data_IF_074118200414
#
_entry.id   IF_074118200414
#
_cell.length_a   1.000
_cell.length_b   1.000
_cell.length_c   1.000
_cell.angle_alpha   90.00
_cell.angle_beta   90.00
_cell.angle_gamma   90.00
#
_symmetry.space_group_name_H-M   'P 1'
#
loop_
_entity.id
_entity.type
_entity.pdbx_description
1 polymer ?
#
# COMPACT_ATOMS: atom_id res chain seq x y z
N UNK A 1 0.17 -70.00 -1.58
CA UNK A 1 0.22 -70.43 -3.09
C UNK A 1 -0.73 -71.12 -3.70
N UNK A 2 -0.39 -70.56 -5.42
CA UNK A 2 -1.33 -71.01 -6.34
C UNK A 2 -2.65 -70.24 -6.08
N UNK A 3 -2.78 -69.85 -7.33
CA UNK A 3 -2.63 -69.43 -8.92
C UNK A 3 -2.89 -68.62 -9.50
N UNK A 4 -2.44 -67.92 -10.24
CA UNK A 4 -2.76 -67.31 -11.56
C UNK A 4 -3.83 -67.59 -12.64
N UNK A 5 -4.35 -67.02 -13.55
CA UNK A 5 -4.92 -67.10 -15.35
C UNK A 5 -5.92 -65.83 -15.06
N UNK A 6 -5.26 -64.28 -16.04
CA UNK A 6 -5.08 -64.67 -17.59
C UNK A 6 -6.14 -64.96 -18.30
N UNK A 7 -6.73 -63.82 -19.01
CA UNK A 7 -7.38 -63.30 -19.92
C UNK A 7 -8.72 -64.33 -20.81
N UNK A 8 -9.49 -63.76 -20.74
CA UNK A 8 -10.51 -63.45 -22.56
C UNK A 8 -10.82 -62.16 -22.87
N UNK A 9 -10.38 -61.94 -23.57
CA UNK A 9 -10.87 -60.63 -24.89
C UNK A 9 -12.29 -60.90 -25.62
N UNK A 10 -12.81 -59.91 -25.37
CA UNK A 10 -13.86 -59.90 -26.39
C UNK A 10 -14.41 -58.76 -26.91
N UNK A 11 -13.74 -57.78 -27.52
CA UNK A 11 -13.99 -56.25 -28.72
C UNK A 11 -15.49 -56.68 -29.31
N UNK A 12 -16.53 -56.07 -29.26
CA UNK A 12 -17.76 -56.04 -30.19
C UNK A 12 -18.26 -54.86 -30.16
N UNK A 13 -18.17 -53.85 -31.78
CA UNK A 13 -18.21 -52.43 -32.00
C UNK A 13 -19.83 -52.58 -31.97
N UNK A 14 -20.03 -51.25 -31.54
CA UNK A 14 -20.52 -49.98 -32.50
C UNK A 14 -22.27 -50.60 -32.51
N UNK A 15 -23.29 -49.57 -31.41
CA UNK A 15 -24.51 -48.73 -31.68
C UNK A 15 -24.35 -47.40 -31.17
N UNK A 16 -24.76 -46.22 -31.99
CA UNK A 16 -24.56 -45.18 -31.37
C UNK A 16 -26.72 -45.06 -31.09
N UNK A 17 -26.77 -44.11 -30.56
CA UNK A 17 -27.71 -43.21 -30.31
C UNK A 17 -27.40 -41.53 -30.45
N UNK A 18 -27.65 -41.12 -31.18
CA UNK A 18 -28.25 -39.68 -31.02
C UNK A 18 -28.01 -38.41 -30.02
N UNK A 19 -27.37 -37.47 -30.63
CA UNK A 19 -25.99 -36.30 -30.50
C UNK A 19 -27.26 -35.80 -29.04
N UNK A 20 -26.58 -35.74 -27.45
CA UNK A 20 -26.62 -34.82 -26.80
C UNK A 20 -25.41 -33.98 -27.64
N UNK A 21 -25.80 -32.64 -27.84
CA UNK A 21 -24.90 -31.06 -28.31
C UNK A 21 -24.74 -30.95 -26.54
N UNK A 22 -23.46 -31.04 -26.44
CA UNK A 22 -23.06 -30.43 -25.45
C UNK A 22 -22.61 -28.82 -25.83
N UNK A 23 -23.51 -28.19 -25.32
CA UNK A 23 -23.77 -26.59 -25.37
C UNK A 23 -22.01 -26.20 -25.57
N UNK A 24 -21.36 -25.56 -26.49
CA UNK A 24 -19.45 -25.49 -25.76
C UNK A 24 -20.00 -24.52 -24.53
N UNK A 25 -19.33 -24.35 -23.74
CA UNK A 25 -19.11 -23.59 -22.61
C UNK A 25 -18.60 -22.06 -23.61
N UNK A 26 -20.03 -21.01 -23.41
CA UNK A 26 -19.77 -19.66 -23.43
C UNK A 26 -18.59 -19.02 -23.17
N UNK A 27 -18.09 -18.51 -24.17
CA UNK A 27 -16.97 -18.04 -24.06
C UNK A 27 -17.13 -16.81 -22.81
N UNK A 28 -16.28 -17.07 -22.19
CA UNK A 28 -16.16 -16.50 -20.39
C UNK A 28 -15.76 -14.98 -21.17
N UNK A 29 -16.72 -14.23 -21.16
CA UNK A 29 -16.63 -12.72 -20.94
C UNK A 29 -14.94 -12.13 -20.60
N UNK A 30 -14.31 -11.50 -21.59
CA UNK A 30 -13.18 -11.34 -21.00
C UNK A 30 -13.61 -10.73 -19.73
N UNK A 31 -12.84 -11.12 -18.80
CA UNK A 31 -12.54 -10.45 -17.37
C UNK A 31 -11.72 -9.26 -17.78
N UNK A 32 -12.49 -7.87 -17.93
CA UNK A 32 -11.97 -6.70 -17.98
C UNK A 32 -10.86 -6.54 -16.81
N UNK A 33 -9.17 -6.23 -17.38
CA UNK A 33 -8.62 -6.92 -15.76
C UNK A 33 -8.61 -5.63 -15.32
N UNK A 34 -8.82 -5.72 -13.70
CA UNK A 34 -8.98 -4.39 -13.00
C UNK A 34 -7.80 -3.91 -12.88
N UNK A 35 -8.09 -2.72 -12.76
CA UNK A 35 -6.63 -1.43 -12.27
C UNK A 35 -6.68 -1.70 -10.78
N UNK A 36 -5.56 -1.54 -9.73
CA UNK A 36 -4.99 -1.69 -8.42
C UNK A 36 -6.21 -0.74 -7.54
N UNK A 37 -6.51 0.29 -7.92
CA UNK A 37 -7.31 1.09 -6.91
C UNK A 37 -9.09 0.38 -7.64
N UNK A 38 -9.50 -0.51 -8.53
CA UNK A 38 -10.45 -1.22 -8.23
C UNK A 38 -10.24 -2.22 -7.98
N UNK A 39 -9.83 -2.98 -7.60
CA UNK A 39 -9.89 -4.03 -6.61
C UNK A 39 -9.13 -4.05 -5.42
N UNK A 40 -8.78 -2.50 -4.78
CA UNK A 40 -8.83 -2.11 -3.56
C UNK A 40 -10.74 -1.81 -3.26
N UNK A 41 -11.19 -1.41 -4.29
CA UNK A 41 -12.99 -0.67 -4.02
C UNK A 41 -13.97 -2.52 -4.13
N UNK A 42 -13.01 -2.95 -4.90
CA UNK A 42 -13.71 -4.69 -5.02
C UNK A 42 -14.23 -5.40 -3.80
N UNK A 43 -12.86 -5.57 -2.97
CA UNK A 43 -13.09 -6.14 -1.58
C UNK A 43 -11.74 -5.13 -0.60
N UNK A 44 -12.27 -4.43 0.25
CA UNK A 44 -11.49 -3.20 1.41
C UNK A 44 -11.00 -4.12 1.95
N UNK A 45 -11.50 -5.60 2.84
CA UNK A 45 -10.56 -6.15 3.75
C UNK A 45 -9.86 -6.93 3.35
N UNK A 46 -9.79 -7.79 2.10
CA UNK A 46 -9.28 -8.36 1.50
C UNK A 46 -7.48 -7.52 1.40
N UNK A 47 -8.04 -6.46 0.46
CA UNK A 47 -6.89 -5.61 0.44
C UNK A 47 -6.23 -4.85 1.25
N UNK A 48 -7.02 -4.50 2.55
CA UNK A 48 -6.20 -3.49 3.47
C UNK A 48 -5.27 -5.08 4.00
N UNK A 49 -5.16 -6.20 4.24
CA UNK A 49 -4.19 -7.15 4.93
C UNK A 49 -3.28 -6.97 3.91
N UNK A 50 -3.40 -7.06 2.76
CA UNK A 50 -2.23 -6.94 1.82
C UNK A 50 -1.27 -5.61 1.68
N UNK A 51 -2.05 -4.34 2.06
CA UNK A 51 -1.62 -2.95 2.29
C UNK A 51 -0.98 -3.15 3.33
N UNK A 52 -1.47 -3.37 4.71
CA UNK A 52 -0.88 -3.43 5.72
C UNK A 52 0.32 -4.46 5.90
N UNK A 53 0.51 -5.60 5.44
CA UNK A 53 1.93 -6.72 4.83
C UNK A 53 2.81 -5.64 3.48
N UNK A 54 2.18 -4.76 2.97
CA UNK A 54 3.26 -3.91 2.40
C UNK A 54 3.94 -2.93 3.28
N UNK A 55 2.41 -2.05 4.17
CA UNK A 55 3.43 -1.04 4.90
C UNK A 55 4.22 -2.19 6.07
N UNK A 56 4.38 -2.95 6.36
CA UNK A 56 5.10 -3.58 7.46
C UNK A 56 6.58 -3.75 6.83
N UNK A 57 6.48 -3.88 5.56
CA UNK A 57 8.47 -4.17 4.40
C UNK A 57 8.49 -2.97 4.25
N UNK A 58 7.97 -1.75 3.84
CA UNK A 58 8.24 -0.53 3.45
C UNK A 58 8.43 0.71 4.95
N UNK A 59 8.35 0.33 5.92
CA UNK A 59 8.14 1.10 6.97
C UNK A 59 9.51 1.66 7.92
N UNK A 60 10.42 0.93 7.54
CA UNK A 60 11.83 1.55 7.91
C UNK A 60 12.58 2.38 6.24
N UNK A 61 12.08 2.62 5.73
CA UNK A 61 12.18 3.32 4.88
C UNK A 61 11.32 5.02 4.56
N UNK A 62 10.20 4.25 5.56
CA UNK A 62 9.53 5.88 5.23
C UNK A 62 9.79 6.66 6.44
N UNK A 63 11.14 7.00 6.98
CA UNK A 63 11.22 7.82 7.77
C UNK A 63 10.75 7.83 9.35
N UNK A 64 10.17 6.21 9.52
CA UNK A 64 9.40 6.02 10.90
C UNK A 64 9.81 5.91 11.95
N UNK A 65 11.09 6.65 12.37
CA UNK A 65 11.57 5.92 13.42
C UNK A 65 11.17 6.20 14.42
N UNK A 66 11.24 5.71 15.82
CA UNK A 66 10.76 5.34 17.12
C UNK A 66 11.12 7.16 17.54
N UNK A 67 10.18 7.94 17.77
CA UNK A 67 10.21 9.10 18.45
C UNK A 67 9.79 8.74 19.74
N UNK A 68 10.50 9.48 21.31
CA UNK A 68 10.33 8.93 22.28
C UNK A 68 9.20 9.33 22.93
N UNK A 69 8.81 8.61 24.07
CA UNK A 69 7.67 8.63 24.91
C UNK A 69 7.66 10.32 25.36
N UNK A 70 6.73 10.88 25.04
CA UNK A 70 6.45 11.78 26.04
C UNK A 70 6.31 12.06 27.94
N UNK A 71 6.48 13.24 28.57
CA UNK A 71 6.80 13.07 29.70
C UNK A 71 5.15 13.04 29.94
N UNK A 72 4.50 14.15 28.83
CA UNK A 72 2.87 13.84 29.22
C UNK A 72 2.58 13.38 28.91
N UNK A 73 2.71 11.70 28.53
CA UNK A 73 2.41 10.78 27.91
C UNK A 73 2.58 10.11 26.33
N UNK A 74 1.86 9.29 25.81
CA UNK A 74 2.06 8.49 24.44
C UNK A 74 1.02 9.73 23.89
N UNK A 75 1.66 10.02 22.43
CA UNK A 75 0.60 10.96 21.73
C UNK A 75 0.12 9.72 20.43
N UNK A 76 -1.18 9.26 20.32
CA UNK A 76 -1.45 8.50 19.19
C UNK A 76 -1.40 9.17 17.89
N UNK A 77 -1.47 10.59 17.55
CA UNK A 77 -1.49 11.21 16.71
C UNK A 77 0.13 11.92 15.95
N UNK A 78 0.94 11.09 16.78
CA UNK A 78 2.30 12.31 17.02
C UNK A 78 3.02 12.19 15.45
N UNK A 79 2.92 11.15 14.54
CA UNK A 79 3.55 11.01 13.62
C UNK A 79 2.81 11.66 12.44
N UNK A 80 1.72 11.90 12.48
CA UNK A 80 0.67 12.91 11.10
C UNK A 80 0.76 12.15 10.19
N UNK A 81 0.46 10.52 10.42
CA UNK A 81 0.02 10.33 9.13
C UNK A 81 -1.07 10.12 8.15
N UNK A 82 -1.04 11.23 7.21
CA UNK A 82 -2.02 11.10 6.40
C UNK A 82 -1.75 10.75 5.08
N UNK A 83 -3.06 10.67 4.21
CA UNK A 83 -2.24 10.28 2.88
C UNK A 83 -1.59 11.45 2.40
N UNK A 84 -1.34 12.77 2.58
CA UNK A 84 -0.95 14.05 2.23
C UNK A 84 0.53 14.42 2.21
N UNK A 85 0.41 13.84 3.14
CA UNK A 85 2.35 13.30 4.28
C UNK A 85 2.98 12.24 3.84
N UNK A 86 2.01 11.21 3.32
CA UNK A 86 2.78 10.26 2.74
C UNK A 86 2.94 10.02 1.50
N UNK A 87 2.28 10.60 0.75
CA UNK A 87 2.25 10.03 -0.65
C UNK A 87 2.14 11.58 -1.82
N UNK A 88 2.16 12.90 -0.86
CA UNK A 88 2.54 13.96 -1.63
C UNK A 88 1.18 14.28 -2.50
N UNK A 89 1.77 14.93 -4.00
CA UNK A 89 0.94 15.07 -5.25
C UNK A 89 -0.39 14.13 -5.18
N UNK A 90 0.23 12.63 -4.69
CA UNK A 90 -0.50 11.62 -4.62
C UNK A 90 -1.96 11.22 -4.25
N UNK A 91 -1.89 11.39 -2.96
CA UNK A 91 -3.03 11.57 -2.39
C UNK A 91 -4.04 11.08 -2.33
N UNK A 92 -4.81 12.26 -3.66
CA UNK A 92 -6.31 12.39 -4.00
C UNK A 92 -6.64 11.11 -5.03
N UNK A 93 -5.72 10.79 -5.23
CA UNK A 93 -5.60 9.62 -6.61
C UNK A 93 -5.02 8.14 -6.01
N UNK A 94 -4.44 8.41 -5.03
CA UNK A 94 -4.81 7.30 -4.21
C UNK A 94 -5.71 7.11 -3.69
N UNK A 95 -6.73 7.77 -3.50
CA UNK A 95 -7.84 7.29 -2.80
C UNK A 95 -7.98 6.58 -1.60
N UNK A 96 -8.75 5.40 -1.61
CA UNK A 96 -8.76 4.63 -0.46
C UNK A 96 -7.79 3.78 -0.01
N UNK A 97 -7.16 3.64 -0.94
CA UNK A 97 -5.30 2.74 -1.05
C UNK A 97 -4.63 3.80 -0.12
N UNK A 98 -4.92 5.35 -0.67
CA UNK A 98 -3.85 6.01 0.21
C UNK A 98 -4.62 5.86 1.74
N UNK A 99 -5.56 6.05 1.98
CA UNK A 99 -6.33 5.78 3.48
C UNK A 99 -6.04 4.29 4.30
N UNK A 100 -5.94 3.79 3.97
CA UNK A 100 -4.89 2.48 4.13
C UNK A 100 -4.28 2.28 4.37
N UNK A 101 -2.60 2.73 3.58
CA UNK A 101 -1.62 2.97 3.38
C UNK A 101 -1.40 3.61 5.11
N UNK A 102 -2.06 4.92 5.13
CA UNK A 102 -2.13 5.85 6.05
C UNK A 102 -1.82 4.99 7.42
N UNK A 103 -3.29 4.70 7.83
CA UNK A 103 -3.69 3.56 8.86
C UNK A 103 -3.07 2.43 9.11
N UNK A 104 -2.44 1.88 7.91
CA UNK A 104 -1.78 0.37 7.99
C UNK A 104 -0.21 1.03 9.10
N UNK A 105 0.21 2.41 8.55
CA UNK A 105 1.95 2.76 9.35
C UNK A 105 1.54 3.42 10.75
N UNK A 106 0.23 4.33 10.65
CA UNK A 106 0.07 4.43 12.20
C UNK A 106 0.03 3.46 13.21
N UNK A 107 -0.56 2.46 12.98
CA UNK A 107 -0.98 1.13 13.59
C UNK A 107 0.21 0.05 13.81
N UNK A 108 1.43 -0.21 13.08
CA UNK A 108 2.56 -0.19 13.05
C UNK A 108 3.49 0.38 14.29
N UNK A 109 3.27 1.77 13.92
CA UNK A 109 3.75 2.93 14.95
C UNK A 109 3.45 2.79 16.22
N UNK A 110 2.09 2.38 16.52
CA UNK A 110 1.35 2.06 17.65
C UNK A 110 1.73 1.05 18.52
N UNK A 111 1.52 0.35 17.65
CA UNK A 111 2.02 -1.43 17.76
C UNK A 111 3.11 -1.33 18.49
N UNK A 112 4.31 -0.87 18.11
CA UNK A 112 6.27 -0.74 18.38
C UNK A 112 6.15 0.22 19.44
N UNK A 113 5.43 1.35 19.49
CA UNK A 113 5.64 2.30 19.98
C UNK A 113 5.08 2.37 21.94
N UNK A 114 3.96 1.55 22.03
CA UNK A 114 2.64 1.59 23.22
C UNK A 114 3.41 0.29 23.57
N UNK A 115 4.06 -0.48 23.20
CA UNK A 115 4.87 -1.45 23.83
C UNK A 115 6.21 -0.51 25.23
N UNK A 116 6.99 -0.15 24.26
CA UNK A 116 7.84 1.26 25.11
C UNK A 116 7.14 2.21 25.96
N UNK A 117 5.84 2.19 25.72
CA UNK A 117 5.24 2.98 26.62
C UNK A 117 4.11 2.31 28.02
N UNK A 118 4.88 0.37 27.99
CA UNK A 118 4.69 0.19 29.18
C UNK A 118 3.21 -0.43 29.03
N UNK A 119 2.40 -0.57 27.81
CA UNK A 119 1.11 -1.60 27.49
C UNK A 119 1.80 -2.82 27.38
N UNK A 120 1.04 -4.04 27.50
CA UNK A 120 1.07 -5.21 27.25
C UNK A 120 0.51 -5.40 25.78
N UNK A 121 2.12 -5.96 24.94
CA UNK A 121 1.81 -5.94 23.25
C UNK A 121 0.60 -6.93 22.82
N UNK A 122 0.20 -7.66 24.00
CA UNK A 122 -1.39 -8.94 23.25
C UNK A 122 -2.39 -7.98 23.43
N UNK A 123 -2.73 -7.18 24.48
CA UNK A 123 -4.01 -6.49 24.92
C UNK A 123 -3.65 -5.30 23.44
N UNK A 124 -2.32 -4.54 23.63
CA UNK A 124 -2.46 -3.36 22.34
C UNK A 124 -2.72 -3.93 20.85
N UNK A 125 -2.25 -4.84 20.33
CA UNK A 125 -2.73 -5.83 18.76
C UNK A 125 -3.94 -5.84 18.93
N UNK A 126 -5.05 -6.45 19.93
CA UNK A 126 -6.11 -6.94 20.34
C UNK A 126 -7.08 -5.41 19.94
N UNK A 127 -6.71 -4.02 20.45
CA UNK A 127 -7.14 -3.00 20.37
C UNK A 127 -7.28 -2.57 19.46
N UNK A 128 -5.93 -2.57 18.83
CA UNK A 128 -5.81 -2.17 17.11
C UNK A 128 -6.36 -2.71 16.16
N UNK A 129 -6.43 -4.11 16.45
CA UNK A 129 -7.02 -4.88 15.75
C UNK A 129 -8.56 -4.29 15.63
N UNK A 130 -9.51 -4.22 16.35
CA UNK A 130 -10.73 -3.84 16.58
C UNK A 130 -11.06 -2.43 15.92
N UNK A 131 -9.94 -1.34 16.44
CA UNK A 131 -9.95 -0.32 15.45
C UNK A 131 -9.55 -0.71 13.85
N UNK A 132 -8.98 -0.78 13.39
CA UNK A 132 -8.85 -1.42 12.06
C UNK A 132 -10.03 -2.04 11.26
N UNK A 133 -10.78 -3.12 12.13
CA UNK A 133 -12.24 -3.40 11.50
C UNK A 133 -13.21 -2.55 11.59
N UNK A 134 -13.19 -1.80 13.12
CA UNK A 134 -14.12 -0.72 12.58
C UNK A 134 -13.87 0.39 11.25
N UNK A 135 -12.67 0.08 11.36
CA UNK A 135 -12.62 1.42 9.78
C UNK A 135 -12.53 1.07 8.59
N UNK A 136 -12.32 -0.54 8.34
CA UNK A 136 -13.08 -1.60 7.28
C UNK A 136 -14.14 -1.05 7.38
N UNK A 137 -15.14 -2.04 7.79
CA UNK A 137 -16.34 -1.88 8.30
C UNK A 137 -17.19 -0.74 7.63
N UNK A 138 -16.35 0.32 8.13
CA UNK A 138 -17.32 2.19 7.53
C UNK A 138 -16.64 2.61 6.69
N UNK A 139 -15.99 2.10 5.94
CA UNK A 139 -15.14 2.46 4.44
C UNK A 139 -13.99 3.39 4.75
N UNK A 140 -13.12 3.58 5.39
CA UNK A 140 -11.98 4.83 5.73
C UNK A 140 -12.53 6.39 5.87
N UNK A 141 -14.03 6.18 6.16
CA UNK A 141 -14.63 8.05 6.22
C UNK A 141 -13.64 8.74 7.41
N UNK A 142 -13.76 9.94 7.22
CA UNK A 142 -13.45 10.66 8.38
C UNK A 142 -13.85 10.97 9.74
N UNK A 143 -14.37 10.74 9.49
CA UNK A 143 -16.49 10.22 10.64
C UNK A 143 -15.63 9.11 11.58
N UNK A 144 -15.66 7.72 10.30
CA UNK A 144 -15.30 6.50 11.29
C UNK A 144 -13.79 6.99 11.90
N UNK A 145 -13.06 7.52 11.31
CA UNK A 145 -11.40 7.39 11.69
C UNK A 145 -11.55 8.55 13.19
N UNK A 146 -12.09 9.25 13.02
CA UNK A 146 -12.40 10.05 14.31
C UNK A 146 -12.72 8.94 15.62
N UNK A 147 -14.51 8.52 15.20
CA UNK A 147 -14.75 7.90 16.56
C UNK A 147 -14.13 6.63 16.56
N UNK A 148 -13.29 5.64 15.27
CA UNK A 148 -12.85 4.46 15.96
C UNK A 148 -11.34 4.96 16.80
N UNK A 149 -10.60 6.41 16.59
CA UNK A 149 -10.05 6.41 17.42
C UNK A 149 -10.20 6.91 18.60
N UNK A 150 -11.31 7.89 18.45
CA UNK A 150 -11.94 7.48 20.45
C UNK A 150 -12.13 6.33 20.80
N UNK A 151 -12.94 5.42 20.19
CA UNK A 151 -13.04 4.13 21.15
C UNK A 151 -11.68 3.35 20.79
N UNK A 152 -10.42 3.41 20.61
CA UNK A 152 -9.29 2.66 20.57
C UNK A 152 -8.78 3.80 21.91
N UNK A 153 -9.04 4.94 22.48
CA UNK A 153 -8.37 5.84 23.30
C UNK A 153 -8.84 5.17 24.51
N UNK A 154 -10.02 5.21 24.55
CA UNK A 154 -10.92 4.25 25.64
C UNK A 154 -10.55 2.65 25.95
N UNK A 155 -10.43 2.22 25.16
CA UNK A 155 -9.88 1.06 25.34
C UNK A 155 -8.68 1.05 26.25
N UNK A 156 -7.88 1.84 25.36
CA UNK A 156 -6.11 2.44 25.78
C UNK A 156 -6.21 2.70 27.26
N UNK A 157 -7.10 3.58 27.26
CA UNK A 157 -7.00 4.02 28.87
C UNK A 157 -7.70 2.72 29.87
N UNK A 158 -8.70 1.79 29.33
CA UNK A 158 -9.11 0.35 30.20
C UNK A 158 -7.99 -0.29 30.16
N UNK A 159 -7.15 -0.52 28.91
CA UNK A 159 -5.62 -1.45 29.31
C UNK A 159 -4.75 -0.85 30.21
N UNK A 160 -4.45 1.25 29.90
CA UNK A 160 -3.78 1.09 31.73
C UNK A 160 -3.87 1.20 32.83
N UNK A 161 -5.06 0.97 33.17
CA UNK A 161 -5.47 1.02 34.48
C UNK A 161 -5.41 -0.55 34.89
N UNK A 162 -5.00 -1.33 34.14
CA UNK A 162 -4.52 -2.97 34.53
C UNK A 162 -2.70 -2.57 34.34
N UNK A 163 -1.93 -1.91 33.81
CA UNK A 163 -0.69 -1.91 33.32
C UNK A 163 0.51 -0.82 34.27
N UNK A 164 0.64 -0.89 35.41
CA UNK A 164 1.57 -0.04 36.36
C UNK A 164 2.20 0.38 35.41
N UNK A 165 2.70 1.86 35.80
CA UNK A 165 4.12 2.45 34.40
C UNK A 165 3.79 2.77 32.98
N UNK A 166 2.45 1.72 32.49
CA UNK A 166 2.24 2.81 31.39
C UNK A 166 1.85 4.23 30.69
N UNK A 167 2.23 4.86 30.16
CA UNK A 167 2.13 5.73 29.86
C UNK A 167 0.62 6.82 29.29
N UNK A 168 -0.02 7.71 29.84
CA UNK A 168 -1.24 8.21 29.41
C UNK A 168 -1.46 7.96 28.40
N UNK A 169 -2.48 8.00 27.69
CA UNK A 169 -2.82 8.11 26.20
C UNK A 169 -3.70 9.60 25.58
N UNK A 170 -2.54 10.54 24.79
CA UNK A 170 -3.45 11.66 24.25
C UNK A 170 -3.77 11.59 23.17
N UNK A 171 -4.63 12.07 22.37
CA UNK A 171 -5.17 12.70 21.08
C UNK A 171 -5.27 14.18 20.60
N UNK A 172 -3.98 14.43 20.45
CA UNK A 172 -3.59 15.74 20.39
C UNK A 172 -3.04 15.99 18.71
N UNK A 173 -3.79 16.73 17.92
CA UNK A 173 -3.39 17.04 16.80
C UNK A 173 -2.35 17.77 16.55
N UNK A 174 -0.84 17.71 16.47
CA UNK A 174 0.26 18.38 16.27
C UNK A 174 0.56 18.97 14.80
N UNK A 175 -0.13 18.37 14.05
CA UNK A 175 0.31 18.34 12.47
C UNK A 175 0.30 19.04 11.89
N UNK A 176 -0.66 20.68 12.26
CA UNK A 176 -0.72 21.66 11.64
C UNK A 176 0.90 22.37 11.12
N UNK A 177 1.50 22.04 10.90
CA UNK A 177 3.03 22.26 10.27
C UNK A 177 4.25 21.08 10.17
N UNK A 178 4.11 20.00 10.02
CA UNK A 178 4.54 18.76 9.58
C UNK A 178 4.03 18.65 8.13
N UNK A 179 4.01 19.07 7.03
CA UNK A 179 3.61 18.92 5.86
C UNK A 179 5.36 17.63 5.46
N UNK A 180 5.65 16.73 5.29
CA UNK A 180 6.65 15.79 4.78
C UNK A 180 7.04 15.80 3.42
N UNK A 181 6.46 16.23 2.61
CA UNK A 181 6.18 16.42 1.12
C UNK A 181 7.36 17.19 0.53
N UNK A 182 8.24 17.02 -0.15
CA UNK A 182 9.47 17.71 -0.91
C UNK A 182 8.97 18.45 -2.05
N UNK A 183 8.28 19.82 -2.09
CA UNK A 183 8.30 20.02 -3.56
C UNK A 183 9.76 20.21 -4.55
N UNK A 184 9.95 19.25 -5.28
CA UNK A 184 11.04 19.14 -6.24
C UNK A 184 10.88 19.13 -7.77
N UNK A 185 11.54 19.72 -8.42
CA UNK A 185 12.10 19.93 -9.87
C UNK A 185 12.51 18.58 -10.23
N UNK A 186 12.05 18.63 -11.49
CA UNK A 186 12.70 17.16 -12.09
C UNK A 186 13.64 17.49 -13.28
N UNK A 187 14.81 16.91 -14.02
CA UNK A 187 15.28 17.05 -15.09
C UNK A 187 15.92 15.60 -15.85
N UNK A 188 15.48 15.45 -17.37
CA UNK A 188 15.78 13.94 -18.06
C UNK A 188 16.87 14.69 -18.39
N UNK A 189 17.78 13.64 -18.81
CA UNK A 189 19.21 13.59 -19.25
C UNK A 189 19.41 11.93 -20.25
N UNK A 190 19.74 12.17 -21.39
CA UNK A 190 19.32 12.92 -22.26
C UNK A 190 18.32 13.99 -22.02
N UNK A 191 18.01 15.22 -22.33
CA UNK A 191 16.88 16.48 -22.38
C UNK A 191 15.40 15.51 -23.25
N UNK A 192 14.58 16.33 -22.80
CA UNK A 192 13.43 16.16 -23.80
C UNK A 192 12.59 14.70 -22.86
N UNK A 193 13.30 13.80 -22.53
CA UNK A 193 12.16 12.47 -22.05
C UNK A 193 11.24 12.90 -20.88
N UNK A 194 10.25 12.25 -21.51
CA UNK A 194 8.69 12.64 -20.79
C UNK A 194 8.39 11.30 -19.42
N UNK A 195 8.68 12.03 -18.48
CA UNK A 195 8.70 11.31 -16.97
C UNK A 195 7.11 10.59 -16.53
N UNK A 196 6.74 10.09 -15.56
CA UNK A 196 6.32 9.41 -14.50
C UNK A 196 6.39 8.86 -13.03
N UNK A 197 5.65 9.36 -12.50
CA UNK A 197 6.58 8.59 -11.14
C UNK A 197 4.74 8.42 -10.01
N UNK A 198 5.36 6.98 -8.98
CA UNK A 198 4.84 6.57 -8.71
C UNK A 198 5.32 6.17 -7.10
N UNK A 199 4.75 6.63 -5.96
CA UNK A 199 5.22 6.24 -4.64
C UNK A 199 5.25 5.10 -4.36
N UNK A 200 6.61 4.62 -4.09
CA UNK A 200 7.08 3.01 -3.84
C UNK A 200 5.86 2.24 -3.45
N UNK A 201 5.82 2.92 -2.35
CA UNK A 201 4.31 2.04 -1.57
C UNK A 201 3.53 1.56 -2.54
N UNK A 202 2.91 2.66 -3.05
CA UNK A 202 1.61 1.77 -4.14
C UNK A 202 2.49 1.43 -5.27
N UNK A 203 3.44 1.39 -5.86
CA UNK A 203 4.53 0.60 -6.80
C UNK A 203 4.47 -1.21 -6.15
N UNK A 204 4.91 -0.89 -5.03
CA UNK A 204 4.63 -2.27 -4.01
C UNK A 204 3.72 -2.68 -3.86
N UNK A 205 2.43 -2.45 -3.44
CA UNK A 205 0.80 -2.78 -3.81
C UNK A 205 0.72 -3.34 -4.56
N UNK A 206 0.39 -2.60 -6.03
CA UNK A 206 0.59 -3.22 -7.63
C UNK A 206 1.17 -4.27 -7.70
N UNK A 207 2.30 -4.62 -7.57
CA UNK A 207 3.45 -6.03 -7.41
C UNK A 207 2.52 -7.00 -6.82
N UNK A 208 2.28 -6.60 -5.49
CA UNK A 208 1.67 -7.65 -4.02
C UNK A 208 0.40 -8.20 -4.63
N UNK A 209 -0.28 -7.27 -5.32
CA UNK A 209 -1.34 -7.65 -6.20
C UNK A 209 -1.44 -8.26 -7.24
N UNK A 210 -0.12 -9.00 -7.82
CA UNK A 210 -0.09 -9.94 -8.83
C UNK A 210 -0.19 -8.75 -10.09
N UNK A 211 -0.04 -7.66 -10.08
CA UNK A 211 -0.18 -6.68 -11.12
C UNK A 211 1.23 -6.58 -11.83
N UNK A 212 1.68 -5.99 -12.89
CA UNK A 212 3.04 -5.20 -13.99
C UNK A 212 2.79 -3.79 -13.04
N UNK A 213 3.84 -3.76 -11.73
CA UNK A 213 3.63 -2.45 -11.28
C UNK A 213 4.33 -1.01 -12.50
N UNK A 214 4.82 -1.18 -13.69
CA UNK A 214 5.24 -0.37 -14.12
C UNK A 214 3.98 -0.24 -15.32
N UNK A 215 3.02 -1.06 -15.48
CA UNK A 215 1.97 -0.83 -16.48
C UNK A 215 1.27 -0.07 -15.68
N UNK A 216 1.20 1.29 -16.35
CA UNK A 216 -0.25 2.36 -16.16
C UNK A 216 -1.28 2.12 -15.93
N UNK A 217 -1.81 1.20 -16.59
CA UNK A 217 -3.17 0.80 -16.68
C UNK A 217 -3.56 -0.11 -15.90
N UNK A 218 -2.78 -1.26 -15.06
CA UNK A 218 -2.64 -1.84 -14.17
C UNK A 218 -2.67 -1.36 -12.68
N UNK A 219 -1.33 -0.83 -12.56
CA UNK A 219 -0.60 -0.07 -11.47
C UNK A 219 -1.45 1.44 -11.64
N UNK A 220 -2.93 2.01 -11.46
CA UNK A 220 -2.96 3.46 -12.17
C UNK A 220 -2.84 4.47 -11.01
N UNK A 221 -1.79 4.34 -10.34
CA UNK A 221 -1.34 5.32 -9.41
C UNK A 221 -0.40 6.30 -10.07
N UNK A 222 0.43 5.74 -11.76
CA UNK A 222 1.19 6.53 -11.85
C UNK A 222 0.73 7.76 -12.51
N UNK A 223 1.25 8.77 -11.90
CA UNK A 223 1.14 10.11 -12.34
C UNK A 223 2.35 10.85 -13.58
N UNK A 224 1.73 11.24 -14.96
CA UNK A 224 2.81 12.02 -15.45
C UNK A 224 3.42 13.56 -14.26
N UNK A 225 4.95 13.49 -14.83
CA UNK A 225 5.25 14.73 -14.28
C UNK A 225 4.90 15.73 -14.51
N UNK A 226 4.74 17.14 -14.17
CA UNK A 226 4.03 18.41 -14.66
C UNK A 226 4.72 18.88 -15.62
N UNK A 227 4.43 19.39 -16.92
CA UNK A 227 5.15 20.34 -17.47
C UNK A 227 5.83 21.57 -17.07
N UNK A 228 4.87 22.05 -16.23
CA UNK A 228 5.52 23.38 -15.41
C UNK A 228 5.52 22.80 -13.79
N UNK A 229 6.13 23.76 -13.08
CA UNK A 229 6.12 23.69 -11.63
C UNK A 229 6.29 22.69 -10.91
N UNK A 230 6.67 22.67 -8.91
CA UNK A 230 7.68 21.81 -8.46
C UNK A 230 6.00 20.05 -8.48
N UNK A 231 6.81 19.31 -8.25
CA UNK A 231 6.24 18.31 -8.11
C UNK A 231 6.07 17.85 -6.61
N UNK A 232 5.45 18.04 -5.54
CA UNK A 232 5.29 17.51 -4.40
C UNK A 232 5.42 15.72 -3.66
N UNK A 233 6.58 15.51 -3.60
CA UNK A 233 6.57 14.19 -3.32
C UNK A 233 6.92 13.99 -1.86
N UNK A 234 6.44 12.91 -1.19
CA UNK A 234 6.90 12.11 -0.18
C UNK A 234 7.31 11.22 0.08
N UNK A 235 8.47 10.44 0.60
CA UNK A 235 9.09 9.40 0.36
C UNK A 235 9.92 9.35 -0.81
N UNK A 236 10.05 7.57 -0.77
CA UNK A 236 10.53 7.02 -1.50
C UNK A 236 9.98 6.86 -3.25
N UNK A 237 10.24 7.27 -3.83
CA UNK A 237 9.19 7.57 -5.79
C UNK A 237 10.01 5.87 -6.26
N UNK A 238 9.45 5.48 -7.30
CA UNK A 238 9.32 5.05 -8.37
C UNK A 238 8.90 5.86 -9.54
N UNK A 239 10.24 5.52 -10.65
CA UNK A 239 9.85 6.74 -11.71
C UNK A 239 10.47 5.82 -13.34
N UNK A 240 9.82 6.34 -14.18
CA UNK A 240 10.30 5.85 -15.91
C UNK A 240 9.91 6.43 -16.43
N UNK A 241 10.92 7.14 -17.45
CA UNK A 241 11.10 8.04 -18.72
C UNK A 241 11.19 7.61 -19.68
N UNK A 242 10.37 7.68 -20.91
CA UNK A 242 10.37 7.42 -22.39
C UNK A 242 11.14 8.83 -22.79
N UNK A 243 12.19 8.70 -23.81
CA UNK A 243 12.37 9.82 -24.44
C UNK A 243 11.91 9.21 -26.09
N UNK A 244 11.85 10.47 -26.93
CA UNK A 244 11.02 10.41 -28.19
C UNK A 244 11.99 9.38 -28.98
N UNK A 245 12.95 9.13 -29.35
CA UNK A 245 13.80 7.64 -29.59
C UNK A 245 12.97 6.51 -29.45
N UNK A 246 12.20 6.50 -28.55
CA UNK A 246 11.49 5.27 -27.71
C UNK A 246 12.18 4.71 -26.62
N UNK A 247 13.41 5.21 -26.22
CA UNK A 247 14.05 4.59 -24.93
C UNK A 247 13.39 4.75 -23.84
N UNK A 248 13.75 3.82 -22.87
CA UNK A 248 12.87 4.00 -21.54
C UNK A 248 13.59 3.51 -20.26
N UNK A 249 14.20 4.16 -19.25
CA UNK A 249 14.86 4.11 -18.28
C UNK A 249 13.57 4.45 -17.16
N UNK A 250 13.91 3.22 -16.49
CA UNK A 250 13.14 3.01 -15.08
C UNK A 250 14.38 3.30 -13.82
N UNK A 251 13.98 3.49 -12.33
CA UNK A 251 14.64 3.18 -11.71
C UNK A 251 13.79 4.33 -10.09
N UNK A 252 14.45 4.16 -9.52
CA UNK A 252 14.15 4.47 -7.68
C UNK A 252 14.83 5.84 -7.17
N UNK A 253 14.21 6.98 -6.42
CA UNK A 253 15.27 7.72 -5.87
C UNK A 253 14.20 8.20 -4.53
N UNK A 254 15.28 8.83 -3.43
CA UNK A 254 14.63 8.79 -2.33
C UNK A 254 14.74 11.01 -2.93
N UNK A 255 13.72 11.33 -2.55
CA UNK A 255 13.08 12.67 -2.16
C UNK A 255 14.20 13.67 -1.33
N UNK A 256 14.32 12.85 0.09
CA UNK A 256 15.17 13.40 0.51
C UNK A 256 16.43 13.57 0.60
N UNK A 257 17.36 12.90 -0.59
CA UNK A 257 18.68 12.69 -0.80
C UNK A 257 18.85 14.02 -2.32
N UNK A 258 17.54 14.90 -2.36
CA UNK A 258 17.10 15.71 -3.41
C UNK A 258 17.33 16.67 -2.99
N UNK A 259 16.76 16.75 -1.34
CA UNK A 259 15.93 17.99 -0.63
C UNK A 259 17.03 19.13 -1.03
N UNK A 260 18.69 19.34 -0.89
CA UNK A 260 19.31 20.31 -0.46
C UNK A 260 19.47 20.99 -2.48
N UNK A 261 19.36 19.98 -2.97
CA UNK A 261 19.67 20.27 -4.83
C UNK A 261 18.53 20.84 -5.35
N UNK A 262 17.01 20.68 -4.94
CA UNK A 262 15.82 20.76 -5.21
C UNK A 262 15.60 20.39 -6.44
N UNK A 263 16.32 19.36 -7.40
CA UNK A 263 16.10 18.63 -8.80
C UNK A 263 16.37 17.81 -8.51
N UNK A 264 15.49 16.37 -9.10
CA UNK A 264 16.18 15.08 -9.45
C UNK A 264 16.29 15.11 -11.08
N UNK A 265 17.90 14.55 -11.13
CA UNK A 265 17.74 14.10 -12.64
C UNK A 265 17.85 12.88 -12.90
N UNK A 266 17.05 12.96 -14.05
CA UNK A 266 16.15 11.34 -14.30
C UNK A 266 17.18 11.02 -15.37
N UNK A 267 18.07 9.60 -15.27
CA UNK A 267 19.29 9.17 -16.70
C UNK A 267 18.81 8.10 -17.49
N UNK A 268 18.94 8.04 -18.31
CA UNK A 268 19.25 6.59 -19.12
C UNK A 268 19.89 6.08 -18.46
N UNK A 269 19.49 4.74 -18.21
CA UNK A 269 20.18 3.74 -17.78
C UNK A 269 21.37 3.27 -18.74
N UNK A 270 22.48 2.94 -19.04
CA UNK A 270 23.08 2.35 -19.91
C UNK A 270 22.90 0.60 -19.67
N UNK A 271 22.16 0.13 -20.89
CA UNK A 271 21.96 -1.36 -21.65
C UNK A 271 22.87 -2.00 -20.78
N UNK A 272 22.86 -2.60 -19.36
CA UNK A 272 23.79 -3.61 -18.50
C UNK A 272 23.91 -4.82 -20.19
N UNK A 273 25.66 -4.12 -20.59
CA UNK A 273 26.46 -5.22 -21.26
C UNK A 273 26.15 -6.68 -20.86
#
# INVERSE_FOLDING_TARGET
MGKTAIFTFLALLAAAPCGAQTAAPTASEPVVAQASSERVHANPTLQYILIKAVAAQVIGVVDARALPVESEGYNLLKYCWTPENLLGDWSENAGLTGLMVAQALESYSWARDLGRAGYPALSVADAIGRHEAALIAAGFTDAARDHALDALVGTLEEIRRGAPGAARILKVNRCGRQIRSLALNYKTAPEGGRARFVPYILHRICSAQDLDPDNPVRCDYWMNAKAEGLMSFAGPMAYSVRWPDGTVATGQFDPDTSRAVGIVTLREQPLKK
#
